data_IF_321333771351
#
_entry.id   IF_321333771351
#
_cell.length_a   1.000
_cell.length_b   1.000
_cell.length_c   1.000
_cell.angle_alpha   90.00
_cell.angle_beta   90.00
_cell.angle_gamma   90.00
#
_symmetry.space_group_name_H-M   'P 1'
#
loop_
_entity.id
_entity.type
_entity.pdbx_description
1 polymer ?
#
# COMPACT_ATOMS: atom_id res chain seq x y z
N UNK A 1 -43.40 11.93 11.92
CA UNK A 1 -42.66 11.81 12.41
C UNK A 1 -41.32 12.84 12.38
N UNK A 2 -41.53 14.20 13.11
CA UNK A 2 -40.73 15.64 12.43
C UNK A 2 -39.52 15.80 13.89
N UNK A 3 -38.35 15.51 13.97
CA UNK A 3 -37.81 15.82 15.16
C UNK A 3 -36.20 15.93 14.56
N UNK A 4 -35.60 17.12 13.45
CA UNK A 4 -34.54 17.62 13.55
C UNK A 4 -34.80 18.73 13.03
N UNK A 5 -35.39 20.24 13.72
CA UNK A 5 -35.03 21.24 13.50
C UNK A 5 -34.82 22.36 14.67
N UNK A 6 -33.38 21.66 15.02
CA UNK A 6 -32.52 22.49 15.38
C UNK A 6 -31.34 22.50 15.06
N UNK A 7 -30.52 23.51 15.13
CA UNK A 7 -28.71 23.56 14.44
C UNK A 7 -27.65 23.12 15.51
N UNK A 8 -28.27 23.58 16.56
CA UNK A 8 -26.75 23.59 17.88
C UNK A 8 -27.57 22.41 18.60
N UNK A 9 -27.01 21.18 18.62
CA UNK A 9 -27.37 20.07 19.77
C UNK A 9 -26.70 20.92 21.58
N UNK A 10 -27.65 21.07 22.35
CA UNK A 10 -27.05 21.56 23.72
C UNK A 10 -26.97 20.19 24.60
N UNK A 11 -25.48 19.63 24.52
CA UNK A 11 -24.69 18.74 24.76
C UNK A 11 -25.00 18.50 26.79
N UNK A 12 -25.35 17.71 27.55
CA UNK A 12 -25.54 18.32 29.06
C UNK A 12 -25.11 16.80 30.10
N UNK A 13 -24.01 16.50 30.63
CA UNK A 13 -24.31 15.35 31.51
C UNK A 13 -24.88 15.09 32.57
N UNK A 14 -26.37 14.15 32.30
CA UNK A 14 -26.90 13.84 33.82
C UNK A 14 -26.29 12.71 34.60
N UNK A 15 -26.22 12.63 35.80
CA UNK A 15 -25.81 11.54 36.61
C UNK A 15 -26.94 10.27 37.17
N UNK A 16 -26.54 8.97 36.59
CA UNK A 16 -27.23 7.87 36.25
C UNK A 16 -27.84 7.46 37.46
N UNK A 17 -28.55 8.43 38.94
CA UNK A 17 -29.28 7.80 39.83
C UNK A 17 -29.78 8.89 40.01
N UNK A 18 -30.28 9.84 39.03
CA UNK A 18 -31.69 10.83 39.45
C UNK A 18 -32.72 10.17 39.04
N UNK A 19 -34.00 9.96 39.33
CA UNK A 19 -34.81 9.69 37.94
C UNK A 19 -35.35 10.59 37.36
N UNK A 20 -34.78 10.61 35.96
CA UNK A 20 -35.18 11.51 34.86
C UNK A 20 -35.70 10.13 33.78
N UNK A 21 -37.06 10.46 33.91
CA UNK A 21 -38.29 9.05 33.13
C UNK A 21 -37.30 8.77 31.75
N UNK A 22 -37.08 9.80 30.94
CA UNK A 22 -36.40 10.03 29.30
C UNK A 22 -34.84 9.63 29.47
N UNK A 23 -34.35 9.15 30.78
CA UNK A 23 -33.11 8.64 31.20
C UNK A 23 -33.26 6.72 31.36
N UNK A 24 -34.16 6.77 32.19
CA UNK A 24 -34.61 5.25 32.56
C UNK A 24 -35.14 4.66 31.18
N UNK A 25 -35.88 5.28 30.25
CA UNK A 25 -36.38 4.88 28.82
C UNK A 25 -35.17 4.47 27.92
N UNK A 26 -34.32 5.10 28.07
CA UNK A 26 -32.95 4.91 27.32
C UNK A 26 -32.26 3.62 27.46
N UNK A 27 -31.96 3.96 28.97
CA UNK A 27 -31.50 2.62 29.85
C UNK A 27 -31.71 1.26 29.42
N UNK A 28 -33.32 1.13 30.17
CA UNK A 28 -33.76 0.13 29.43
C UNK A 28 -34.21 -0.14 27.79
N UNK A 29 -34.04 0.47 27.26
CA UNK A 29 -33.93 0.26 25.69
C UNK A 29 -32.23 -0.09 25.55
N UNK A 30 -31.29 0.35 26.14
CA UNK A 30 -29.92 -0.47 25.87
C UNK A 30 -29.62 -1.64 26.44
N UNK A 31 -30.52 -1.80 27.45
CA UNK A 31 -30.43 -3.17 28.09
C UNK A 31 -31.24 -4.14 27.43
N UNK A 32 -32.36 -3.77 27.02
CA UNK A 32 -33.45 -5.12 25.85
C UNK A 32 -32.47 -5.17 24.88
N UNK A 33 -31.84 -4.03 24.21
CA UNK A 33 -31.06 -4.15 23.14
C UNK A 33 -29.76 -5.19 23.34
N UNK A 34 -29.75 -4.92 25.10
CA UNK A 34 -28.27 -6.24 25.17
C UNK A 34 -28.86 -7.53 25.52
N UNK A 35 -30.03 -7.83 25.95
CA UNK A 35 -31.15 -8.88 26.50
C UNK A 35 -30.98 -9.55 24.88
N UNK A 36 -31.40 -8.38 23.97
CA UNK A 36 -32.14 -9.13 22.68
C UNK A 36 -30.21 -9.23 21.49
N UNK A 37 -29.44 -9.83 22.17
CA UNK A 37 -28.56 -10.42 21.34
C UNK A 37 -28.84 -11.78 20.56
N UNK A 38 -29.08 -11.26 19.57
CA UNK A 38 -29.52 -12.52 18.10
C UNK A 38 -27.98 -13.09 18.43
N UNK A 39 -27.82 -13.84 18.75
CA UNK A 39 -26.70 -14.88 18.62
C UNK A 39 -26.65 -15.31 16.96
N UNK A 40 -26.41 -14.40 16.26
CA UNK A 40 -26.01 -15.06 14.94
C UNK A 40 -24.87 -15.77 14.43
N UNK A 41 -25.54 -17.22 14.65
CA UNK A 41 -24.88 -18.52 13.94
C UNK A 41 -24.37 -18.47 12.83
N UNK A 42 -23.17 -17.93 12.87
CA UNK A 42 -22.72 -17.93 11.24
C UNK A 42 -22.17 -19.89 10.96
N UNK A 43 -22.81 -20.44 9.83
CA UNK A 43 -22.45 -21.53 9.26
C UNK A 43 -21.59 -21.83 8.89
N UNK A 44 -20.11 -21.40 9.32
CA UNK A 44 -18.69 -21.68 8.86
C UNK A 44 -17.73 -21.18 10.22
N UNK A 45 -16.97 -22.16 10.33
CA UNK A 45 -16.35 -21.11 11.56
C UNK A 45 -14.97 -19.32 10.92
N UNK A 46 -14.77 -18.33 12.10
CA UNK A 46 -14.39 -17.55 11.44
C UNK A 46 -13.06 -18.13 10.26
N UNK A 47 -12.22 -18.97 10.67
CA UNK A 47 -11.00 -19.41 10.01
C UNK A 47 -11.78 -19.70 8.95
N UNK A 48 -12.69 -20.58 8.48
CA UNK A 48 -13.23 -20.87 6.89
C UNK A 48 -13.44 -19.84 6.39
N UNK A 49 -14.05 -18.91 6.71
CA UNK A 49 -14.31 -17.60 6.15
C UNK A 49 -13.02 -16.43 5.68
N UNK A 50 -12.45 -16.38 6.61
CA UNK A 50 -10.73 -15.68 6.87
C UNK A 50 -10.19 -16.44 5.52
N UNK A 51 -9.89 -17.65 5.40
CA UNK A 51 -9.51 -18.28 4.06
C UNK A 51 -9.62 -18.12 3.11
N UNK A 52 -11.14 -18.49 3.02
CA UNK A 52 -12.00 -17.93 1.70
C UNK A 52 -12.28 -16.67 0.73
N UNK A 53 -12.37 -15.67 1.98
CA UNK A 53 -11.67 -14.21 1.40
C UNK A 53 -10.32 -14.37 1.08
N UNK A 54 -9.34 -14.42 1.79
CA UNK A 54 -8.13 -14.54 1.69
C UNK A 54 -7.81 -15.02 0.57
N UNK A 55 -8.00 -16.41 0.54
CA UNK A 55 -7.95 -17.00 -1.29
C UNK A 55 -8.53 -16.16 -2.69
N UNK A 56 -10.31 -15.60 -1.99
CA UNK A 56 -10.94 -15.08 -3.49
C UNK A 56 -9.34 -13.60 -3.64
N UNK A 57 -9.20 -12.86 -2.66
CA UNK A 57 -8.25 -11.54 -2.42
C UNK A 57 -6.75 -12.16 -3.64
N UNK A 58 -6.21 -12.95 -2.97
CA UNK A 58 -5.18 -13.20 -3.25
C UNK A 58 -5.10 -13.36 -5.07
N UNK A 59 -6.17 -14.27 -5.39
CA UNK A 59 -6.66 -14.24 -6.75
C UNK A 59 -6.93 -13.45 -7.70
N UNK A 60 -7.54 -12.60 -7.08
CA UNK A 60 -7.83 -11.66 -8.50
C UNK A 60 -6.76 -10.42 -8.16
N UNK A 61 -6.09 -10.38 -6.86
CA UNK A 61 -4.92 -9.31 -7.02
C UNK A 61 -3.98 -9.98 -8.31
N UNK A 62 -3.78 -11.52 -8.07
CA UNK A 62 -2.63 -12.38 -9.00
C UNK A 62 -3.43 -11.93 -10.62
N UNK A 63 -4.42 -11.73 -11.08
CA UNK A 63 -5.00 -11.62 -12.29
C UNK A 63 -4.88 -10.32 -13.14
N UNK A 64 -5.21 -9.51 -11.59
CA UNK A 64 -4.88 -7.76 -12.17
C UNK A 64 -3.45 -7.46 -11.96
N UNK A 65 -2.35 -8.24 -11.14
CA UNK A 65 -0.66 -7.85 -11.54
C UNK A 65 -0.92 -8.66 -12.65
N UNK A 66 -1.09 -9.48 -13.55
CA UNK A 66 -0.91 -10.15 -14.31
C UNK A 66 -1.27 -9.73 -16.08
N UNK A 67 -2.32 -8.97 -15.58
CA UNK A 67 -3.03 -8.20 -16.98
C UNK A 67 -2.91 -6.92 -16.80
N UNK A 68 -2.57 -5.93 -15.52
CA UNK A 68 -2.16 -4.87 -15.74
C UNK A 68 -0.77 -4.37 -16.36
N UNK A 69 -1.11 -3.33 -16.57
CA UNK A 69 0.07 -2.46 -17.28
C UNK A 69 1.10 -1.36 -16.72
N UNK A 70 0.34 -1.34 -15.18
CA UNK A 70 0.90 -0.72 -14.46
C UNK A 70 2.48 -1.34 -13.65
N UNK A 71 3.20 -0.72 -13.40
CA UNK A 71 4.73 -1.59 -12.48
C UNK A 71 5.38 -3.18 -13.66
N UNK A 72 4.92 -2.66 -14.65
CA UNK A 72 5.76 -4.05 -15.40
C UNK A 72 7.02 -4.50 -15.54
N UNK A 73 8.02 -3.50 -14.69
CA UNK A 73 9.36 -3.71 -14.39
C UNK A 73 9.31 -4.32 -12.94
N UNK A 74 8.27 -4.01 -12.60
CA UNK A 74 8.91 -5.24 -10.95
C UNK A 74 7.54 -6.18 -11.19
N UNK A 75 6.85 -6.54 -11.94
CA UNK A 75 5.95 -8.03 -12.44
C UNK A 75 6.68 -9.02 -12.73
N UNK A 76 7.76 -8.18 -13.89
CA UNK A 76 9.20 -9.18 -14.22
C UNK A 76 10.13 -9.48 -13.87
N UNK A 77 10.26 -8.98 -12.20
CA UNK A 77 11.11 -9.69 -10.71
C UNK A 77 10.57 -10.18 -10.53
N UNK A 78 8.87 -10.23 -9.45
CA UNK A 78 7.95 -10.87 -8.94
C UNK A 78 6.86 -10.96 -10.06
N UNK A 79 6.45 -11.82 -10.69
CA UNK A 79 5.69 -12.12 -11.37
C UNK A 79 4.40 -12.79 -10.40
N UNK A 80 4.91 -13.25 -9.18
CA UNK A 80 3.53 -13.84 -7.93
C UNK A 80 3.22 -13.23 -7.34
N UNK A 81 2.15 -12.44 -7.04
CA UNK A 81 1.73 -11.73 -5.59
C UNK A 81 1.90 -12.93 -4.70
N UNK A 82 2.48 -12.47 -3.75
CA UNK A 82 2.73 -13.36 -2.36
C UNK A 82 2.46 -12.28 -1.21
N UNK A 83 1.92 -12.30 -0.08
CA UNK A 83 1.66 -12.03 1.65
C UNK A 83 3.04 -12.22 2.44
N UNK A 84 3.98 -13.12 2.16
CA UNK A 84 4.78 -12.85 2.48
C UNK A 84 5.93 -11.54 2.16
N UNK A 85 6.70 -10.82 3.12
CA UNK A 85 7.49 -9.88 3.05
C UNK A 85 8.60 -10.56 1.63
N UNK A 86 9.12 -9.62 0.86
CA UNK A 86 10.74 -10.01 0.29
C UNK A 86 11.52 -9.36 1.30
N UNK A 87 13.02 -10.18 1.21
CA UNK A 87 13.88 -10.26 2.19
C UNK A 87 14.68 -8.50 1.43
N UNK A 88 14.07 -7.40 0.87
CA UNK A 88 15.05 -6.85 -0.05
C UNK A 88 14.62 -5.09 1.19
N UNK A 89 15.73 -4.74 1.10
CA UNK A 89 15.77 -3.36 2.34
C UNK A 89 15.25 -1.91 1.09
N UNK A 90 14.65 -1.44 1.92
CA UNK A 90 14.39 -0.07 1.14
C UNK A 90 14.82 0.75 0.53
N UNK A 91 16.40 0.79 0.46
CA UNK A 91 17.47 1.67 -0.86
C UNK A 91 17.05 1.21 -2.23
N UNK A 92 17.28 -0.67 -2.21
CA UNK A 92 17.02 -1.17 -3.58
C UNK A 92 15.41 -1.30 -4.20
N UNK A 93 14.73 -1.09 -2.83
CA UNK A 93 13.36 -1.32 -3.29
C UNK A 93 13.37 0.41 -4.34
N UNK A 94 13.53 1.38 -3.33
CA UNK A 94 13.10 2.68 -3.95
C UNK A 94 13.67 2.96 -5.51
N UNK A 95 15.26 2.34 -5.34
CA UNK A 95 15.50 2.56 -6.50
C UNK A 95 15.52 1.48 -7.97
N UNK A 96 14.74 0.09 -7.36
CA UNK A 96 14.37 -0.39 -8.18
C UNK A 96 12.55 0.33 -8.99
N UNK A 97 12.09 0.52 -7.83
CA UNK A 97 10.63 1.37 -8.45
C UNK A 97 10.76 2.48 -9.05
N UNK A 98 11.78 3.41 -9.20
CA UNK A 98 11.73 4.58 -9.46
C UNK A 98 11.83 5.51 -8.46
N UNK A 99 11.44 5.32 -7.48
CA UNK A 99 11.32 6.17 -6.29
C UNK A 99 12.43 6.88 -5.87
N UNK A 100 12.10 8.20 -5.44
CA UNK A 100 13.63 8.94 -4.87
C UNK A 100 13.81 10.17 -5.36
N UNK A 101 15.22 11.14 -5.33
CA UNK A 101 15.70 11.50 -5.61
C UNK A 101 15.63 11.69 -7.40
N UNK A 102 14.83 11.14 -8.07
CA UNK A 102 14.87 10.77 -9.71
C UNK A 102 14.23 12.15 -10.16
N UNK A 103 14.46 12.93 -11.48
CA UNK A 103 13.80 13.88 -12.31
C UNK A 103 11.81 12.97 -12.79
N UNK A 104 12.41 11.74 -13.20
CA UNK A 104 11.44 11.62 -13.85
C UNK A 104 10.67 10.98 -12.60
N UNK A 105 10.67 10.66 -11.59
CA UNK A 105 9.87 10.45 -10.48
C UNK A 105 9.06 11.40 -9.55
N UNK A 106 9.87 12.58 -9.14
CA UNK A 106 9.66 13.94 -8.95
C UNK A 106 8.56 14.62 -10.09
N UNK A 107 8.66 14.67 -11.32
CA UNK A 107 8.06 15.01 -12.21
C UNK A 107 6.78 14.64 -12.21
N UNK A 108 6.17 13.22 -12.05
CA UNK A 108 5.46 12.21 -11.94
C UNK A 108 4.49 13.18 -10.67
N UNK A 109 4.90 13.69 -9.75
CA UNK A 109 4.45 14.23 -8.66
C UNK A 109 4.31 15.39 -8.58
N UNK A 110 4.67 16.12 -9.77
CA UNK A 110 4.85 17.99 -9.93
C UNK A 110 5.87 18.72 -8.79
N UNK A 111 6.82 17.85 -8.43
CA UNK A 111 8.17 18.68 -7.64
C UNK A 111 8.64 18.90 -8.20
N UNK A 112 9.05 18.41 -9.49
CA UNK A 112 10.04 19.23 -10.50
C UNK A 112 9.46 19.43 -11.90
N UNK A 113 10.26 20.38 -12.56
CA UNK A 113 9.75 20.82 -13.81
C UNK A 113 9.88 20.04 -14.88
N UNK A 114 11.54 19.09 -14.66
CA UNK A 114 11.38 18.55 -15.94
C UNK A 114 12.21 16.83 -15.26
N UNK A 115 11.49 15.94 -16.34
CA UNK A 115 12.00 14.40 -16.14
C UNK A 115 13.22 14.52 -16.57
N UNK A 116 14.37 15.06 -17.01
CA UNK A 116 15.28 14.74 -17.55
C UNK A 116 16.34 15.19 -17.17
N UNK A 117 17.03 14.63 -16.91
CA UNK A 117 18.39 14.43 -15.86
C UNK A 117 19.65 15.80 -16.41
N UNK A 118 20.82 16.20 -15.91
CA UNK A 118 21.26 16.99 -15.90
C UNK A 118 22.10 16.76 -17.72
N UNK A 119 22.14 15.41 -17.77
CA UNK A 119 22.53 14.84 -19.17
C UNK A 119 22.12 14.61 -20.02
N UNK A 120 20.70 15.09 -19.92
CA UNK A 120 19.55 15.89 -20.96
C UNK A 120 19.01 13.97 -21.33
N UNK A 121 19.20 13.33 -20.56
CA UNK A 121 18.26 12.02 -20.73
C UNK A 121 17.15 11.81 -19.35
N UNK A 122 16.45 10.81 -19.78
CA UNK A 122 15.53 10.55 -18.81
C UNK A 122 16.29 10.36 -17.33
N UNK A 123 15.81 11.38 -16.20
CA UNK A 123 16.57 10.94 -14.85
C UNK A 123 16.07 9.90 -14.09
N UNK A 124 15.77 8.51 -14.76
CA UNK A 124 15.57 7.29 -14.18
C UNK A 124 16.72 6.64 -13.14
N UNK A 125 16.28 5.80 -12.19
CA UNK A 125 17.07 5.03 -11.83
C UNK A 125 18.60 4.67 -12.68
N UNK A 126 17.47 3.74 -13.86
CA UNK A 126 18.72 2.81 -14.54
C UNK A 126 19.44 3.97 -15.59
N UNK A 127 19.55 5.25 -16.05
CA UNK A 127 20.31 6.24 -16.82
C UNK A 127 21.53 6.69 -15.81
N UNK A 128 20.96 7.17 -14.36
CA UNK A 128 22.27 7.03 -13.51
C UNK A 128 23.03 5.76 -13.30
N UNK A 129 22.36 4.28 -13.00
CA UNK A 129 23.22 3.18 -13.01
C UNK A 129 24.19 3.06 -13.90
N UNK A 130 23.78 3.39 -15.04
CA UNK A 130 24.28 2.58 -16.62
C UNK A 130 24.74 3.73 -17.48
N UNK A 131 24.15 4.87 -17.71
CA UNK A 131 24.75 5.71 -18.92
C UNK A 131 25.06 7.24 -18.44
N UNK A 132 24.15 7.61 -17.11
CA UNK A 132 24.76 9.00 -16.52
C UNK A 132 26.26 9.67 -16.30
N UNK A 133 26.65 10.53 -17.18
CA UNK A 133 28.31 10.65 -16.96
C UNK A 133 28.51 11.64 -15.32
N UNK A 134 27.65 11.97 -15.01
CA UNK A 134 27.92 12.42 -13.37
C UNK A 134 28.02 11.42 -12.33
N UNK A 135 27.62 10.08 -12.78
CA UNK A 135 27.58 8.69 -11.96
C UNK A 135 28.67 7.74 -12.24
N UNK A 136 29.41 7.90 -13.69
CA UNK A 136 30.03 7.14 -14.56
C UNK A 136 31.36 6.17 -13.71
N UNK A 137 32.10 6.93 -12.51
CA UNK A 137 32.49 5.87 -11.70
C UNK A 137 32.26 4.57 -11.07
N UNK A 138 30.61 5.12 -10.77
CA UNK A 138 29.93 3.93 -10.40
C UNK A 138 28.65 2.94 -11.11
N UNK A 139 29.57 3.22 -12.21
CA UNK A 139 27.95 2.51 -13.20
C UNK A 139 28.56 1.25 -13.47
N UNK A 140 27.08 0.16 -13.27
CA UNK A 140 27.01 -1.14 -13.46
C UNK A 140 27.16 -1.39 -14.99
N UNK A 141 27.63 -2.37 -15.53
CA UNK A 141 27.66 -2.88 -16.65
C UNK A 141 26.16 -2.75 -17.17
N UNK A 142 25.77 -2.20 -17.94
CA UNK A 142 24.41 -1.80 -18.83
C UNK A 142 24.07 -3.26 -19.22
N UNK A 143 22.87 -3.85 -18.83
CA UNK A 143 22.26 -5.14 -19.79
C UNK A 143 21.52 -5.10 -20.46
N UNK A 144 21.48 -6.13 -21.50
CA UNK A 144 21.01 -6.46 -22.78
C UNK A 144 19.71 -5.91 -22.34
N UNK A 145 18.61 -5.52 -23.15
CA UNK A 145 17.15 -5.35 -22.79
C UNK A 145 15.97 -6.29 -22.63
N UNK A 146 16.81 -7.93 -23.35
CA UNK A 146 16.44 -8.98 -22.61
C UNK A 146 16.39 -9.34 -21.56
N UNK A 147 17.63 -8.93 -20.64
CA UNK A 147 18.22 -9.02 -19.68
C UNK A 147 18.35 -8.53 -18.18
N UNK A 148 17.31 -7.14 -18.64
CA UNK A 148 16.93 -5.98 -17.42
C UNK A 148 16.35 -6.53 -16.26
N UNK A 149 15.18 -7.40 -16.59
CA UNK A 149 14.54 -8.31 -15.64
C UNK A 149 15.19 -8.86 -14.53
N UNK A 150 16.14 -9.34 -14.98
CA UNK A 150 17.62 -10.20 -13.95
C UNK A 150 18.31 -9.51 -13.31
N UNK A 151 18.74 -8.42 -14.24
CA UNK A 151 20.17 -7.40 -13.57
C UNK A 151 18.90 -6.76 -12.76
N UNK A 152 17.86 -6.29 -12.58
CA UNK A 152 17.26 -6.18 -11.46
C UNK A 152 16.93 -7.20 -10.27
N UNK A 153 17.04 -8.19 -10.66
CA UNK A 153 16.28 -9.17 -10.21
C UNK A 153 17.50 -9.34 -8.81
N UNK A 154 18.77 -9.44 -9.85
CA UNK A 154 19.95 -9.04 -9.05
C UNK A 154 20.27 -8.07 -8.19
N UNK A 155 20.13 -7.16 -8.17
CA UNK A 155 20.45 -5.41 -7.62
C UNK A 155 19.75 -5.76 -6.59
N UNK A 156 18.46 -6.50 -6.61
CA UNK A 156 17.75 -6.71 -5.50
C UNK A 156 17.93 -7.72 -4.43
N UNK A 157 18.33 -8.72 -5.14
CA UNK A 157 18.63 -10.05 -3.92
C UNK A 157 20.28 -9.69 -3.56
N UNK A 158 21.32 -8.79 -4.07
CA UNK A 158 22.13 -8.51 -3.59
C UNK A 158 22.12 -7.67 -2.33
N UNK A 159 22.30 -8.73 -1.49
CA UNK A 159 23.05 -7.72 0.03
C UNK A 159 23.88 -7.01 -0.94
N UNK A 160 23.92 -5.85 -0.61
CA UNK A 160 24.90 -4.58 -1.21
C UNK A 160 25.52 -5.42 -0.11
N UNK A 161 26.56 -5.39 -0.02
CA UNK A 161 28.17 -5.58 0.73
C UNK A 161 28.14 -4.02 0.39
N UNK A 162 27.98 -3.60 1.73
CA UNK A 162 28.34 -2.50 2.20
C UNK A 162 29.51 -2.24 2.41
N UNK A 163 30.32 -1.97 1.61
CA UNK A 163 31.81 -1.56 1.60
C UNK A 163 31.69 -0.99 3.31
N UNK A 164 32.76 -1.66 3.92
CA UNK A 164 33.21 -1.06 5.02
C UNK A 164 34.05 0.29 5.17
#
# INVERSE_FOLDING_TARGET
MALLSNPFPIIGWVKARVVVHDTETAENLAKQATIKDEIYYLPAPKSHLKNHLHRVSVNKWQQEWATGDTGRTIYNIIPKVTTNAVPWTRKPILFATGHGPFPSYLRRFNLHYSYLSFSEEVGTPFHYATTCHLTASYHFTKPNENLTSIWWRNLLNNKLKSSN
#
